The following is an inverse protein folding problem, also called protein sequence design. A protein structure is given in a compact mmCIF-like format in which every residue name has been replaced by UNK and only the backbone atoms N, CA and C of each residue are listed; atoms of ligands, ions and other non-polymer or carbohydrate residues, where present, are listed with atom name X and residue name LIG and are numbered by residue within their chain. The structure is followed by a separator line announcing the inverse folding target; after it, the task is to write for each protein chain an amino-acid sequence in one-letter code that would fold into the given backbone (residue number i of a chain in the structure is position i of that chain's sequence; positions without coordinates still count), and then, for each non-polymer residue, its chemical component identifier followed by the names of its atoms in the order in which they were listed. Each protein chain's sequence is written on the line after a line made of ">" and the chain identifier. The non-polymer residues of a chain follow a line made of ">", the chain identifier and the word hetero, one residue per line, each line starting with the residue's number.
data_IF_906544991804
#
_entry.id   IF_906544991804
#
_cell.length_a   1.000
_cell.length_b   1.000
_cell.length_c   1.000
_cell.angle_alpha   90.00
_cell.angle_beta   90.00
_cell.angle_gamma   90.00
#
_symmetry.space_group_name_H-M   'P 1'
#
loop_
_entity.id
_entity.type
_entity.pdbx_description
1 polymer ?
#
# COMPACT_ATOMS: atom_id res chain seq x y z
N UNK A 1 14.96 -22.46 -19.69
CA UNK A 1 15.15 -21.68 -18.93
C UNK A 1 14.03 -21.11 -17.89
N UNK A 2 13.38 -20.69 -19.02
CA UNK A 2 11.87 -19.78 -18.40
C UNK A 2 10.96 -20.27 -17.64
N UNK A 3 10.90 -21.74 -17.77
CA UNK A 3 10.03 -22.54 -17.19
C UNK A 3 9.97 -22.34 -15.52
N UNK A 4 11.47 -22.14 -15.28
CA UNK A 4 11.65 -22.29 -13.39
C UNK A 4 11.94 -20.66 -13.20
N UNK A 5 12.50 -20.10 -13.90
CA UNK A 5 12.86 -18.36 -13.55
C UNK A 5 11.37 -17.31 -13.29
N UNK A 6 10.12 -17.88 -14.24
CA UNK A 6 9.47 -17.23 -13.88
C UNK A 6 8.18 -17.03 -12.54
N UNK A 7 8.14 -19.07 -12.72
CA UNK A 7 7.64 -18.97 -10.81
C UNK A 7 8.49 -18.75 -9.86
N UNK A 8 9.84 -18.95 -9.86
CA UNK A 8 10.79 -18.24 -9.27
C UNK A 8 10.87 -16.63 -8.91
N UNK A 9 10.53 -16.09 -9.91
CA UNK A 9 10.45 -14.56 -9.77
C UNK A 9 9.01 -14.28 -9.38
N UNK A 10 7.63 -14.87 -9.56
CA UNK A 10 6.31 -14.73 -9.12
C UNK A 10 6.16 -15.18 -7.16
N UNK A 11 7.00 -16.51 -7.08
CA UNK A 11 7.33 -16.66 -5.62
C UNK A 11 8.06 -15.29 -4.97
N UNK A 12 9.29 -14.95 -5.41
CA UNK A 12 9.54 -13.78 -4.77
C UNK A 12 8.88 -12.87 -5.00
N UNK A 13 7.91 -12.13 -5.83
CA UNK A 13 7.20 -10.87 -5.50
C UNK A 13 6.33 -11.13 -4.85
N UNK A 14 5.69 -12.59 -4.72
CA UNK A 14 4.69 -12.42 -3.40
C UNK A 14 5.27 -12.76 -1.83
N UNK A 15 6.48 -13.18 -2.23
CA UNK A 15 7.27 -13.20 -0.53
C UNK A 15 7.42 -11.55 -0.28
N UNK A 16 7.85 -10.81 -1.55
CA UNK A 16 8.06 -9.22 -0.86
C UNK A 16 7.38 -8.39 -0.59
N UNK A 17 5.82 -9.05 -1.63
CA UNK A 17 4.85 -8.00 -0.80
C UNK A 17 4.28 -8.44 0.61
N UNK A 18 4.14 -9.86 0.44
CA UNK A 18 4.19 -10.37 2.23
C UNK A 18 5.19 -10.10 3.31
N UNK A 19 6.31 -9.81 2.67
CA UNK A 19 7.36 -9.38 3.53
C UNK A 19 7.18 -7.34 4.11
N UNK A 20 6.81 -7.08 3.26
CA UNK A 20 6.17 -5.43 3.22
C UNK A 20 5.26 -5.32 3.95
N UNK A 21 4.20 -6.37 3.90
CA UNK A 21 2.66 -6.22 4.60
C UNK A 21 3.13 -6.33 6.08
N UNK A 22 3.97 -7.58 6.15
CA UNK A 22 4.27 -8.28 7.75
C UNK A 22 5.78 -7.00 8.54
N UNK A 23 6.21 -6.97 7.80
CA UNK A 23 7.69 -5.63 8.77
C UNK A 23 6.84 -4.32 8.87
N UNK A 24 5.72 -4.06 7.97
CA UNK A 24 5.13 -2.80 8.48
C UNK A 24 4.24 -3.03 9.56
N UNK A 25 3.89 -4.37 10.01
CA UNK A 25 3.00 -5.07 11.01
C UNK A 25 4.00 -4.68 12.16
N UNK A 26 5.08 -5.32 11.82
CA UNK A 26 6.26 -5.37 12.96
C UNK A 26 7.08 -4.19 13.54
N UNK A 27 6.98 -3.63 12.94
CA UNK A 27 7.55 -1.62 13.00
C UNK A 27 6.57 -1.09 14.05
N UNK A 28 5.03 -1.52 13.66
CA UNK A 28 3.81 -0.97 14.38
C UNK A 28 3.66 -1.23 15.32
N UNK A 29 4.28 -2.50 15.63
CA UNK A 29 4.01 -3.32 16.43
C UNK A 29 5.31 -2.91 18.13
N UNK A 30 6.42 -2.87 17.40
CA UNK A 30 7.78 -2.39 17.97
C UNK A 30 7.50 -1.03 18.30
N UNK A 31 6.99 -0.10 17.69
CA UNK A 31 6.53 1.23 18.61
C UNK A 31 5.85 1.37 19.60
N UNK A 32 4.72 0.89 19.36
CA UNK A 32 3.56 1.71 19.51
C UNK A 32 3.06 0.51 20.73
N UNK A 33 3.49 -0.80 20.60
CA UNK A 33 2.98 -1.95 21.76
C UNK A 33 1.77 -2.24 22.12
N UNK A 34 0.91 -2.05 20.69
CA UNK A 34 -0.33 -1.74 20.92
C UNK A 34 -1.03 -3.35 20.11
N UNK A 35 -1.65 -4.18 19.96
CA UNK A 35 -2.61 -4.41 19.10
C UNK A 35 -3.29 -4.00 18.03
N UNK A 36 -3.15 -3.28 16.88
CA UNK A 36 -3.97 -2.68 16.31
C UNK A 36 -4.64 -3.02 14.89
N UNK A 37 -6.08 -3.84 15.21
CA UNK A 37 -5.86 -4.77 13.83
C UNK A 37 -6.34 -3.66 12.54
N UNK A 38 -6.75 -2.31 12.99
CA UNK A 38 -6.98 -1.45 11.53
C UNK A 38 -5.97 -0.93 10.98
N UNK A 39 -4.55 -1.27 11.07
CA UNK A 39 -3.66 -1.24 10.34
C UNK A 39 -3.60 -1.47 8.96
N UNK A 40 -4.55 -2.27 8.51
CA UNK A 40 -4.60 -2.95 7.26
C UNK A 40 -5.73 -1.69 6.51
N UNK A 41 -6.65 -1.37 7.28
CA UNK A 41 -7.47 -0.02 6.87
C UNK A 41 -6.84 1.20 6.43
N UNK A 42 -6.04 1.41 7.88
CA UNK A 42 -4.99 2.41 7.45
C UNK A 42 -4.15 2.36 6.17
N UNK A 43 -3.63 1.42 5.73
CA UNK A 43 -2.78 0.56 4.59
C UNK A 43 -3.83 1.36 3.20
N UNK A 44 -4.70 0.58 3.68
CA UNK A 44 -5.87 0.46 2.37
C UNK A 44 -6.39 1.77 1.98
N UNK A 45 -6.38 2.56 2.95
CA UNK A 45 -7.10 4.07 3.11
C UNK A 45 -6.11 5.02 2.09
N UNK A 46 -4.64 4.75 2.27
CA UNK A 46 -3.68 5.31 1.59
C UNK A 46 -3.48 5.08 0.12
N UNK A 47 -3.60 3.66 -0.09
CA UNK A 47 -3.83 2.92 -1.34
C UNK A 47 -4.83 3.37 -2.35
N UNK A 48 -6.24 3.45 -1.23
CA UNK A 48 -7.46 4.14 -2.39
C UNK A 48 -7.14 5.70 -2.81
N UNK A 49 -6.59 6.78 -1.62
CA UNK A 49 -6.32 7.73 -2.19
C UNK A 49 -5.02 7.78 -3.14
N UNK A 50 -4.14 7.24 -3.47
CA UNK A 50 -3.75 7.14 -3.90
C UNK A 50 -3.75 6.54 -5.61
N UNK A 51 -4.68 5.25 -5.31
CA UNK A 51 -5.46 4.79 -6.48
C UNK A 51 -6.25 5.69 -7.19
N UNK A 52 -7.04 6.89 -6.20
CA UNK A 52 -8.07 7.80 -7.03
C UNK A 52 -7.25 8.92 -7.33
N UNK A 53 -6.20 9.09 -6.97
CA UNK A 53 -5.40 10.62 -7.36
C UNK A 53 -4.72 10.31 -8.45
N UNK A 54 -4.19 9.01 -9.13
CA UNK A 54 -3.51 8.56 -10.30
C UNK A 54 -4.63 8.30 -11.60
N UNK A 55 -5.89 7.73 -10.82
CA UNK A 55 -7.08 7.84 -11.98
C UNK A 55 -7.47 9.07 -11.79
N UNK A 56 -7.60 10.37 -11.35
CA UNK A 56 -7.89 11.65 -11.48
C UNK A 56 -7.16 12.34 -12.40
N UNK A 57 -5.86 12.17 -12.54
CA UNK A 57 -4.57 12.43 -13.13
C UNK A 57 -4.91 12.36 -14.98
N UNK A 58 -5.28 10.74 -14.52
CA UNK A 58 -5.43 9.38 -16.14
C UNK A 58 -6.72 9.76 -16.74
N UNK A 59 -8.01 10.17 -16.03
CA UNK A 59 -8.92 10.07 -16.29
C UNK A 59 -9.17 12.25 -16.99
N UNK A 60 -8.14 12.41 -16.08
CA UNK A 60 -8.53 14.38 -16.43
C UNK A 60 -7.75 14.55 -18.13
N UNK A 61 -7.00 13.31 -18.79
CA UNK A 61 -6.93 13.39 -19.95
C UNK A 61 -7.81 12.51 -20.85
N UNK A 62 -9.20 13.03 -20.54
CA UNK A 62 -10.39 12.62 -21.31
C UNK A 62 -10.78 14.17 -22.17
N UNK A 63 -9.91 14.60 -23.28
CA UNK A 63 -9.82 14.99 -24.26
C UNK A 63 -8.66 15.38 -24.93
N UNK A 64 -8.29 13.67 -25.55
CA UNK A 64 -6.62 14.02 -26.31
C UNK A 64 -5.74 14.74 -26.20
N UNK A 65 -5.39 14.35 -24.90
CA UNK A 65 -3.93 14.87 -24.48
C UNK A 65 -2.87 13.97 -24.33
N UNK A 66 -1.74 13.83 -24.58
CA UNK A 66 -0.64 12.63 -24.41
C UNK A 66 -1.08 11.65 -22.70
N UNK A 67 -0.75 10.98 -22.45
CA UNK A 67 -0.77 9.65 -21.96
C UNK A 67 0.05 10.63 -20.70
N UNK A 68 -0.23 10.77 -19.46
CA UNK A 68 0.28 11.68 -18.45
C UNK A 68 1.76 10.74 -18.34
N UNK A 69 2.82 11.84 -18.29
CA UNK A 69 4.05 11.04 -18.33
C UNK A 69 3.74 10.37 -16.75
N UNK A 70 5.27 9.49 -16.79
CA UNK A 70 5.48 8.29 -15.95
C UNK A 70 5.77 9.18 -14.25
N UNK A 71 6.58 10.56 -14.62
CA UNK A 71 7.28 10.94 -13.77
C UNK A 71 5.65 11.82 -12.17
N UNK A 72 4.86 11.91 -13.75
CA UNK A 72 4.11 12.51 -12.66
C UNK A 72 2.87 11.62 -11.90
N UNK A 73 2.72 10.47 -12.42
CA UNK A 73 2.16 9.09 -11.38
C UNK A 73 3.12 8.90 -10.53
N UNK A 74 4.50 9.18 -10.55
CA UNK A 74 5.45 8.63 -9.84
C UNK A 74 5.12 9.78 -8.39
N UNK A 75 5.42 11.09 -8.87
CA UNK A 75 4.87 12.45 -7.56
C UNK A 75 3.63 11.68 -6.59
N UNK A 76 2.77 11.21 -7.42
CA UNK A 76 1.72 10.90 -6.55
C UNK A 76 1.41 9.67 -5.64
N UNK A 77 2.64 8.72 -5.57
CA UNK A 77 2.65 7.81 -4.65
C UNK A 77 2.52 8.67 -3.30
N UNK A 78 3.71 9.23 -2.88
CA UNK A 78 3.90 10.22 -1.54
C UNK A 78 1.80 10.61 -1.12
N UNK A 79 1.41 10.92 -1.93
CA UNK A 79 0.06 11.45 -1.44
C UNK A 79 -0.77 10.16 -0.39
N UNK A 80 -1.13 9.02 -0.76
CA UNK A 80 -1.51 8.21 -0.04
C UNK A 80 -0.42 8.31 1.63
N UNK A 81 0.78 8.10 1.58
CA UNK A 81 1.06 7.80 2.59
C UNK A 81 1.19 8.93 3.28
N UNK A 82 0.92 10.19 3.04
CA UNK A 82 0.25 11.69 3.28
C UNK A 82 -0.95 11.27 4.18
N UNK A 83 -1.77 11.13 3.00
CA UNK A 83 -3.26 11.07 3.80
C UNK A 83 -3.76 9.88 4.89
N UNK A 84 -2.45 8.99 4.69
CA UNK A 84 -2.67 7.98 5.96
C UNK A 84 -1.69 8.75 7.24
N UNK A 85 -0.55 9.46 6.60
CA UNK A 85 -0.23 9.54 8.18
C UNK A 85 -0.91 10.95 8.77
N UNK A 86 -2.10 11.50 7.64
CA UNK A 86 -2.86 12.76 8.31
C UNK A 86 -4.14 12.36 9.01
N UNK A 87 -4.26 10.84 8.62
CA UNK A 87 -5.38 9.98 9.05
C UNK A 87 -5.12 9.43 10.41
N UNK A 88 -3.69 9.20 10.59
CA UNK A 88 -2.84 8.46 11.66
C UNK A 88 -2.63 9.76 12.76
N UNK A 89 -2.28 11.04 12.53
CA UNK A 89 -2.09 12.27 13.28
C UNK A 89 -3.28 12.52 13.95
N UNK A 90 -5.33 11.99 13.04
CA UNK A 90 -6.42 12.54 13.77
C UNK A 90 -6.10 11.15 15.21
N UNK A 91 -6.60 10.40 14.72
CA UNK A 91 -6.65 8.74 15.41
C UNK A 91 -5.80 8.49 16.27
N UNK A 92 -5.17 8.97 16.23
CA UNK A 92 -3.58 8.80 17.40
C UNK A 92 -3.90 9.95 18.88
N UNK A 93 -4.41 11.24 18.75
CA UNK A 93 -4.89 11.38 20.26
C UNK A 93 -6.09 11.26 20.26
N UNK A 94 -6.99 11.16 19.52
CA UNK A 94 -8.64 10.86 19.78
C UNK A 94 -9.34 9.35 20.42
N UNK A 95 -8.15 8.29 19.59
CA UNK A 95 -8.97 7.05 19.57
C UNK A 95 -7.41 6.40 20.39
N UNK A 96 -6.91 6.16 19.37
CA UNK A 96 -5.76 5.15 20.45
C UNK A 96 -5.32 5.62 21.59
N UNK A 97 -4.47 7.17 21.83
CA UNK A 97 -4.02 7.57 22.82
C UNK A 97 -4.60 7.23 24.47
N UNK A 98 -6.03 7.43 24.44
CA UNK A 98 -6.44 7.01 25.63
C UNK A 98 -6.40 5.39 26.28
N UNK A 99 -6.46 4.78 25.01
CA UNK A 99 -6.71 3.44 25.16
C UNK A 99 -5.60 2.35 25.72
N UNK A 100 -4.38 3.04 25.42
CA UNK A 100 -2.79 2.63 25.61
C UNK A 100 -2.54 2.31 26.95
N UNK A 101 -3.25 2.76 28.09
CA UNK A 101 -2.92 2.40 29.21
C UNK A 101 -4.37 1.56 29.77
N UNK A 102 -5.32 1.02 28.83
CA UNK A 102 -6.27 -0.21 28.97
C UNK A 102 -5.62 -1.53 28.33
N UNK A 103 -6.58 -2.59 29.53
CA UNK A 103 -6.32 -3.71 28.73
C UNK A 103 -6.75 -3.99 27.54
N UNK A 104 -5.35 -5.35 26.87
CA UNK A 104 -5.55 -5.47 25.94
C UNK A 104 -6.74 -5.64 24.89
N UNK A 105 -8.19 -6.26 25.42
CA UNK A 105 -9.05 -6.45 25.10
C UNK A 105 -9.61 -5.23 24.84
N UNK A 106 -9.60 -4.09 25.56
CA UNK A 106 -10.47 -3.33 24.82
C UNK A 106 -9.60 -2.21 24.06
N UNK A 107 -8.30 -2.42 23.99
CA UNK A 107 -7.44 -1.97 22.66
C UNK A 107 -8.03 -2.72 21.53
N UNK A 108 -8.20 -4.25 21.31
CA UNK A 108 -8.72 -5.25 19.93
C UNK A 108 -10.23 -4.77 19.66
N UNK A 109 -11.08 -4.49 20.79
CA UNK A 109 -12.78 -3.39 20.64
C UNK A 109 -12.44 -2.23 19.31
N UNK A 110 -11.76 -1.36 20.45
CA UNK A 110 -11.36 -0.21 19.81
C UNK A 110 -11.08 -0.54 18.29
N UNK A 111 -10.15 -1.00 18.72
CA UNK A 111 -9.50 -0.76 16.87
C UNK A 111 -10.37 -2.24 15.72
N UNK A 112 -10.73 -2.96 16.40
CA UNK A 112 -11.72 -3.82 15.64
C UNK A 112 -12.90 -2.57 15.35
N UNK A 113 -13.92 -1.58 15.74
CA UNK A 113 -14.72 -1.02 15.62
C UNK A 113 -14.18 0.20 14.36
N UNK A 114 -13.17 0.87 14.87
CA UNK A 114 -11.78 1.24 13.50
C UNK A 114 -11.87 0.55 12.57
N UNK A 115 -11.90 -0.52 12.47
CA UNK A 115 -11.64 -1.12 11.16
C UNK A 115 -13.16 -1.41 10.42
N UNK A 116 -13.63 -1.55 11.18
CA UNK A 116 -15.46 -1.21 10.27
C UNK A 116 -15.64 0.11 10.07
N UNK A 117 -15.33 1.19 10.28
CA UNK A 117 -15.79 2.38 10.68
C UNK A 117 -14.48 2.85 9.11
N UNK A 118 -13.43 2.22 9.29
CA UNK A 118 -12.70 2.53 7.94
C UNK A 118 -12.74 1.87 6.82
N UNK A 119 -13.36 0.75 6.99
CA UNK A 119 -13.75 -0.11 5.83
C UNK A 119 -15.37 0.57 4.80
N UNK A 120 -16.53 1.14 6.23
CA UNK A 120 -17.27 1.58 5.79
C UNK A 120 -17.16 2.76 4.85
N UNK A 121 -16.07 3.89 5.20
CA UNK A 121 -15.79 4.97 4.87
C UNK A 121 -14.99 5.03 3.80
N UNK A 122 -14.37 3.75 3.65
CA UNK A 122 -13.71 3.54 2.33
C UNK A 122 -14.47 3.30 0.94
N UNK A 123 -15.68 2.41 1.56
CA UNK A 123 -16.85 1.80 0.61
C UNK A 123 -17.19 3.33 0.17
N UNK A 124 -17.79 3.85 1.21
CA UNK A 124 -18.99 5.32 1.14
C UNK A 124 -18.07 6.33 -0.11
N UNK A 125 -16.56 6.54 0.40
CA UNK A 125 -15.90 7.46 -0.75
C UNK A 125 -15.69 6.80 -2.11
N UNK A 126 -15.18 5.57 -2.22
CA UNK A 126 -14.64 4.96 -3.52
C UNK A 126 -15.83 4.09 -3.70
N UNK A 127 -16.76 3.62 -3.11
CA UNK A 127 -17.83 2.56 -3.78
C UNK A 127 -17.41 1.13 -3.45
N UNK A 128 -17.67 -0.40 -3.48
CA UNK A 128 -17.52 -1.43 -3.31
C UNK A 128 -16.66 -1.95 -3.99
N UNK A 129 -16.26 -1.63 -5.25
CA UNK A 129 -15.52 -2.10 -6.40
C UNK A 129 -13.86 -1.95 -5.70
N UNK A 130 -12.94 -2.77 -5.82
CA UNK A 130 -11.42 -2.18 -5.43
C UNK A 130 -10.86 -1.34 -6.20
N UNK A 131 -10.43 -0.12 -5.87
CA UNK A 131 -9.60 0.81 -7.14
C UNK A 131 -8.04 0.00 -7.35
N UNK A 132 -8.02 0.88 -8.73
CA UNK A 132 -7.14 0.14 -9.27
C UNK A 132 -6.28 1.28 -9.81
N UNK A 133 -4.81 1.19 -9.57
CA UNK A 133 -3.83 2.57 -10.21
C UNK A 133 -3.51 2.11 -11.74
N UNK A 134 -4.59 1.63 -12.58
CA UNK A 134 -3.97 0.68 -13.42
C UNK A 134 -3.15 1.97 -14.60
N UNK A 135 -3.38 2.90 -14.97
CA UNK A 135 -2.53 4.03 -15.45
C UNK A 135 -1.35 4.09 -15.24
N UNK A 136 -0.48 3.90 -13.78
CA UNK A 136 1.09 3.59 -13.39
C UNK A 136 1.41 2.36 -14.20
N UNK A 137 0.91 1.07 -13.42
CA UNK A 137 1.58 0.07 -14.46
C UNK A 137 0.94 -0.40 -15.49
N UNK A 138 0.46 -0.03 -16.33
CA UNK A 138 -0.06 0.60 -17.47
C UNK A 138 1.88 0.90 -18.14
N UNK A 139 1.75 1.88 -18.16
CA UNK A 139 3.00 2.54 -18.13
C UNK A 139 4.06 2.55 -18.04
N UNK A 140 4.35 1.63 -16.90
CA UNK A 140 5.88 0.97 -16.82
C UNK A 140 6.26 -0.06 -17.83
N UNK A 141 5.34 -0.28 -18.18
CA UNK A 141 5.26 -1.49 -19.44
C UNK A 141 5.72 -3.01 -19.06
N UNK A 142 6.28 -3.42 -19.95
CA UNK A 142 6.78 -5.35 -19.82
C UNK A 142 8.14 -5.52 -20.36
N UNK A 143 9.06 -6.10 -19.96
CA UNK A 143 10.66 -6.67 -19.99
C UNK A 143 9.92 -8.12 -20.79
N UNK A 144 10.77 -8.71 -21.82
CA UNK A 144 10.87 -10.00 -22.13
C UNK A 144 12.20 -10.71 -21.52
N UNK A 145 11.62 -11.54 -20.94
CA UNK A 145 12.53 -12.54 -20.12
C UNK A 145 12.27 -14.07 -20.38
N UNK A 146 13.61 -14.32 -21.22
CA UNK A 146 13.45 -16.00 -22.11
C UNK A 146 12.24 -15.44 -22.94
N UNK A 147 11.88 -15.19 -23.84
CA UNK A 147 10.93 -14.95 -24.32
C UNK A 147 8.95 -15.11 -23.54
N UNK A 148 9.19 -14.71 -22.91
CA UNK A 148 7.78 -14.92 -21.84
C UNK A 148 7.57 -12.85 -21.29
N UNK A 149 7.08 -12.87 -21.91
CA UNK A 149 6.47 -11.10 -21.34
C UNK A 149 6.25 -10.90 -19.71
N UNK A 150 7.50 -10.30 -18.97
CA UNK A 150 7.01 -9.92 -17.83
C UNK A 150 6.67 -8.75 -17.25
N UNK A 151 5.68 -8.42 -16.58
CA UNK A 151 5.57 -6.89 -16.05
C UNK A 151 6.68 -6.04 -15.26
N UNK A 152 7.05 -5.34 -16.22
CA UNK A 152 7.95 -4.60 -15.65
C UNK A 152 8.02 -4.38 -13.83
N UNK A 153 6.63 -3.57 -13.23
CA UNK A 153 5.51 -3.64 -11.87
C UNK A 153 6.57 -4.70 -10.82
N UNK A 154 6.56 -5.39 -11.18
CA UNK A 154 6.96 -6.80 -10.71
C UNK A 154 7.91 -7.03 -10.08
N UNK A 155 9.02 -6.20 -10.69
CA UNK A 155 10.38 -6.21 -10.76
C UNK A 155 10.95 -5.24 -9.66
N UNK A 156 9.76 -3.80 -10.04
CA UNK A 156 10.17 -2.73 -9.28
C UNK A 156 9.64 -3.16 -7.77
N UNK A 157 8.72 -4.14 -7.53
CA UNK A 157 8.06 -4.32 -5.82
C UNK A 157 8.93 -5.62 -5.76
N UNK A 158 9.51 -6.09 -6.12
CA UNK A 158 10.81 -7.42 -5.64
C UNK A 158 11.97 -6.61 -5.40
N UNK A 159 12.61 -4.99 -6.41
CA UNK A 159 13.06 -4.45 -5.74
C UNK A 159 13.56 -3.70 -4.82
N UNK A 160 11.87 -3.13 -4.15
CA UNK A 160 11.67 -2.54 -3.08
C UNK A 160 11.67 -3.49 -2.16
N UNK A 161 11.05 -4.56 -2.45
CA UNK A 161 10.89 -5.23 -0.81
C UNK A 161 12.97 -5.28 -0.48
N UNK A 162 13.42 -5.84 -1.62
CA UNK A 162 15.00 -6.13 -1.06
C UNK A 162 15.25 -4.83 -0.40
N UNK A 163 15.44 -3.71 -1.15
CA UNK A 163 15.67 -2.38 -0.72
C UNK A 163 15.44 -2.38 1.02
N UNK A 164 14.00 -2.16 1.31
CA UNK A 164 13.24 -2.17 2.09
C UNK A 164 13.88 -3.35 3.34
N UNK A 165 14.44 -4.71 3.19
CA UNK A 165 15.11 -5.19 3.64
C UNK A 165 16.13 -5.30 4.38
N UNK A 166 16.94 -4.98 3.52
CA UNK A 166 18.39 -4.07 3.46
C UNK A 166 18.56 -2.88 4.77
N UNK A 167 17.27 -2.04 4.44
CA UNK A 167 16.84 -0.63 5.33
C UNK A 167 17.01 -1.37 6.28
N UNK A 168 16.38 -1.96 6.76
CA UNK A 168 15.96 -2.43 7.91
C UNK A 168 16.68 -3.59 8.76
N UNK A 169 17.82 -4.41 7.65
CA UNK A 169 18.62 -5.08 8.68
C UNK A 169 19.87 -4.01 8.98
N UNK A 170 19.74 -3.23 8.43
CA UNK A 170 20.98 -2.20 8.41
C UNK A 170 20.54 -0.92 9.91
N UNK A 171 19.45 -1.16 9.90
CA UNK A 171 19.12 -0.12 11.01
C UNK A 171 18.60 -0.47 12.42
N UNK A 172 17.92 -1.80 12.20
CA UNK A 172 17.59 -2.55 13.62
C UNK A 172 18.62 -3.47 13.98
#
# INVERSE_FOLDING_TARGET
>A
MDTFLIPLLNALLYASVLFLIAGGLSLIYGVMRIVNLAHGNLYAFGAYVTAWAIGLVAGGGAAGGPPPRLIVLFLLLPAGAIAAAALGAVLEPTLLRPFYRRAEEYQLLVTFGLLMILEDVIRFLWGPYPLSASALWENLGSVSIGGTIYPTYNIVVIGIGGVVAVFLWAFI
#
